data_IF_091714864683
#
_entry.id   IF_091714864683
#
_cell.length_a   1.000
_cell.length_b   1.000
_cell.length_c   1.000
_cell.angle_alpha   90.00
_cell.angle_beta   90.00
_cell.angle_gamma   90.00
#
_symmetry.space_group_name_H-M   'P 1'
#
loop_
_entity.id
_entity.type
_entity.pdbx_description
1 polymer ?
#
# COMPACT_ATOMS: atom_id res chain seq x y z
N UNK A 1 61.39 2.35 41.44
CA UNK A 1 60.12 2.65 42.14
C UNK A 1 59.09 3.18 40.57
N UNK A 2 60.21 4.17 40.22
CA UNK A 2 59.39 5.38 39.36
C UNK A 2 59.49 4.51 37.77
N UNK A 3 60.05 3.87 37.36
CA UNK A 3 60.49 2.81 36.28
C UNK A 3 59.24 2.41 36.19
N UNK A 4 58.88 1.34 36.92
CA UNK A 4 57.39 0.25 36.93
C UNK A 4 56.55 1.23 36.81
N UNK A 5 56.30 2.63 37.29
CA UNK A 5 55.40 3.39 37.14
C UNK A 5 55.15 3.79 35.55
N UNK A 6 56.18 3.64 34.90
CA UNK A 6 56.45 4.45 33.41
C UNK A 6 55.12 3.19 32.66
N UNK A 7 56.15 2.19 32.48
CA UNK A 7 55.77 0.79 32.34
C UNK A 7 54.29 0.62 31.93
N UNK A 8 53.96 0.86 33.24
CA UNK A 8 52.68 0.59 33.30
C UNK A 8 51.49 1.71 32.66
N UNK A 9 51.83 3.01 32.86
CA UNK A 9 51.24 4.13 32.23
C UNK A 9 51.32 3.57 30.02
N UNK A 10 52.28 3.36 29.57
CA UNK A 10 52.74 2.99 28.88
C UNK A 10 51.71 1.33 28.24
N UNK A 11 51.73 0.40 28.86
CA UNK A 11 50.30 -0.57 29.23
C UNK A 11 49.09 -0.06 29.01
N UNK A 12 48.64 0.80 29.81
CA UNK A 12 47.32 1.18 29.99
C UNK A 12 47.29 2.24 28.70
N UNK A 13 47.77 3.18 28.04
CA UNK A 13 47.87 3.86 26.74
C UNK A 13 47.42 2.75 25.88
N UNK A 14 48.33 1.82 25.43
CA UNK A 14 48.36 0.36 24.54
C UNK A 14 46.94 -0.02 24.41
N UNK A 15 46.60 -0.81 26.17
CA UNK A 15 45.36 -0.72 25.94
C UNK A 15 44.06 0.09 25.30
N UNK A 16 44.03 1.35 26.01
CA UNK A 16 43.14 2.58 25.86
C UNK A 16 42.79 2.87 24.34
N UNK A 17 44.19 2.78 23.68
CA UNK A 17 44.13 2.83 22.13
C UNK A 17 43.43 1.83 21.29
N UNK A 18 43.68 0.44 21.80
CA UNK A 18 43.09 -0.91 21.31
C UNK A 18 41.65 -0.82 21.79
N UNK A 19 40.61 -0.07 22.69
CA UNK A 19 39.70 0.17 23.31
C UNK A 19 38.85 1.23 22.05
N UNK A 20 39.86 2.16 22.05
CA UNK A 20 39.64 3.44 20.98
C UNK A 20 39.35 3.05 19.23
N UNK A 21 40.14 2.04 19.02
CA UNK A 21 40.23 1.28 17.36
C UNK A 21 39.13 0.26 17.82
N UNK A 22 38.58 -0.31 18.88
CA UNK A 22 37.98 -1.26 18.13
C UNK A 22 35.97 -0.95 18.76
N UNK A 23 36.34 0.07 19.18
CA UNK A 23 35.05 1.41 19.33
C UNK A 23 34.03 0.77 18.39
N UNK A 24 32.84 0.94 18.40
CA UNK A 24 31.80 0.55 17.01
C UNK A 24 31.86 1.84 16.52
N UNK A 25 31.82 1.62 15.12
CA UNK A 25 31.83 2.83 14.29
C UNK A 25 30.07 3.41 14.40
N UNK A 26 29.38 3.75 15.45
CA UNK A 26 28.25 4.03 16.13
C UNK A 26 27.53 4.81 14.61
N UNK A 27 28.53 5.64 13.89
CA UNK A 27 27.81 6.39 12.84
C UNK A 27 27.51 5.90 11.97
N UNK A 28 28.29 4.50 11.10
CA UNK A 28 27.90 3.43 10.08
C UNK A 28 27.36 2.74 10.67
N UNK A 29 26.74 2.20 11.80
CA UNK A 29 25.84 0.77 12.29
C UNK A 29 24.60 0.85 12.12
N UNK A 30 24.24 2.83 12.34
CA UNK A 30 22.70 3.15 12.10
C UNK A 30 22.59 3.25 9.93
N UNK A 31 23.24 2.98 9.38
CA UNK A 31 22.96 2.78 7.78
C UNK A 31 21.73 1.87 7.36
N UNK A 32 21.18 1.42 8.30
CA UNK A 32 19.57 0.78 7.96
C UNK A 32 18.45 1.38 8.53
N UNK A 33 18.87 2.98 9.56
CA UNK A 33 18.07 3.65 10.09
C UNK A 33 17.73 4.54 9.22
N UNK A 34 17.31 4.98 8.07
CA UNK A 34 16.91 5.92 7.55
C UNK A 34 15.50 4.90 6.20
N UNK A 35 15.43 3.83 6.52
CA UNK A 35 13.93 3.79 5.65
C UNK A 35 12.57 4.85 6.28
N UNK A 36 12.44 6.10 5.39
CA UNK A 36 11.16 7.10 5.55
C UNK A 36 10.31 6.19 6.05
N UNK A 37 9.33 5.41 6.99
CA UNK A 37 8.47 4.69 7.30
C UNK A 37 7.39 5.52 7.08
N UNK A 38 7.09 6.87 7.27
CA UNK A 38 6.29 7.89 7.16
C UNK A 38 5.78 7.29 5.54
N UNK A 39 6.73 7.42 4.56
CA UNK A 39 6.45 7.98 3.43
C UNK A 39 5.84 6.58 2.75
N UNK A 40 6.62 5.28 3.64
CA UNK A 40 6.01 3.96 2.70
C UNK A 40 4.60 3.98 3.76
N UNK A 41 4.63 4.06 5.21
CA UNK A 41 2.86 3.68 4.85
C UNK A 41 2.13 4.63 4.68
N UNK A 42 2.49 5.84 4.22
CA UNK A 42 1.61 6.87 3.23
C UNK A 42 1.73 6.08 1.80
N UNK A 43 2.30 5.36 1.74
CA UNK A 43 2.30 4.59 0.31
C UNK A 43 1.63 3.71 0.20
N UNK A 44 1.20 2.67 1.22
CA UNK A 44 0.28 1.56 1.73
C UNK A 44 -0.76 1.88 1.80
N UNK A 45 -1.31 3.19 2.58
CA UNK A 45 -2.40 3.60 2.63
C UNK A 45 -2.93 4.11 1.29
N UNK A 46 -2.17 4.86 0.58
CA UNK A 46 -2.71 5.14 -0.37
C UNK A 46 -3.14 4.27 -1.84
N UNK A 47 -2.18 3.55 -1.76
CA UNK A 47 -2.65 2.14 -2.50
C UNK A 47 -3.74 1.49 -1.91
N UNK A 48 -3.97 0.82 -0.62
CA UNK A 48 -5.37 0.47 -0.54
C UNK A 48 -6.22 1.28 -0.67
N UNK A 49 -6.42 2.67 -0.80
CA UNK A 49 -7.67 3.95 -0.50
C UNK A 49 -8.24 3.52 -3.03
N UNK A 50 -6.68 3.37 -3.53
CA UNK A 50 -6.60 2.76 -5.19
C UNK A 50 -7.43 1.91 -5.11
N UNK A 51 -7.30 0.70 -4.59
CA UNK A 51 -8.09 -0.50 -4.66
C UNK A 51 -8.93 -0.23 -4.64
N UNK A 52 -9.44 -0.04 -3.35
CA UNK A 52 -11.21 0.01 -2.84
C UNK A 52 -11.63 0.79 -3.19
N UNK A 53 -11.18 2.17 -3.76
CA UNK A 53 -11.80 2.93 -4.93
C UNK A 53 -12.31 2.03 -6.75
N UNK A 54 -10.98 1.47 -6.76
CA UNK A 54 -11.45 0.64 -7.92
C UNK A 54 -12.47 -0.26 -7.94
N UNK A 55 -12.25 -1.14 -6.71
CA UNK A 55 -13.55 -2.36 -6.40
C UNK A 55 -14.99 -1.61 -6.51
N UNK A 56 -14.63 -0.24 -6.07
CA UNK A 56 -16.33 0.28 -5.57
C UNK A 56 -16.64 0.95 -6.92
N UNK A 57 -15.71 1.08 -7.80
CA UNK A 57 -16.08 2.20 -9.22
C UNK A 57 -16.40 0.78 -10.20
N UNK A 58 -16.14 -0.55 -9.95
CA UNK A 58 -16.30 -1.88 -11.02
C UNK A 58 -17.80 -1.93 -10.47
N UNK A 59 -18.14 -2.33 -9.19
CA UNK A 59 -19.43 -2.64 -8.37
C UNK A 59 -20.33 -1.64 -9.09
N UNK A 60 -20.20 -0.19 -8.78
CA UNK A 60 -21.02 0.82 -9.68
C UNK A 60 -21.72 0.61 -11.37
N UNK A 61 -20.57 0.66 -11.62
CA UNK A 61 -20.30 0.13 -13.08
C UNK A 61 -20.61 -0.75 -13.57
N UNK A 62 -20.82 -1.80 -12.94
CA UNK A 62 -21.49 -3.24 -12.76
C UNK A 62 -23.06 -3.45 -12.81
N UNK A 63 -23.64 -2.19 -11.91
CA UNK A 63 -25.19 -2.14 -11.95
C UNK A 63 -25.51 -1.26 -12.59
N UNK A 64 -24.66 -0.25 -13.43
CA UNK A 64 -25.30 0.61 -14.51
C UNK A 64 -25.15 -0.06 -15.64
N UNK A 65 -24.37 -0.89 -15.99
CA UNK A 65 -24.29 -1.71 -17.19
C UNK A 65 -25.59 -2.54 -17.51
N UNK A 66 -25.84 -3.54 -16.30
CA UNK A 66 -27.08 -4.20 -15.69
C UNK A 66 -28.60 -3.39 -16.45
N UNK A 67 -28.53 -2.11 -15.71
CA UNK A 67 -29.60 -1.49 -16.10
C UNK A 67 -29.45 -1.17 -17.78
N UNK A 68 -28.53 -0.68 -18.12
CA UNK A 68 -28.47 -0.58 -19.20
C UNK A 68 -29.12 -1.40 -20.54
N UNK A 69 -28.61 -3.06 -20.03
CA UNK A 69 -28.69 -4.04 -20.90
C UNK A 69 -30.03 -4.93 -20.19
N UNK A 70 -30.51 -4.44 -19.09
CA UNK A 70 -32.23 -4.90 -18.74
C UNK A 70 -31.98 -6.59 -17.86
N UNK A 71 -30.82 -6.31 -17.70
CA UNK A 71 -30.21 -7.98 -17.41
C UNK A 71 -30.90 -7.96 -15.67
N UNK A 72 -31.58 -6.84 -14.94
CA UNK A 72 -32.70 -7.04 -13.81
C UNK A 72 -33.99 -6.93 -13.59
N UNK A 73 -35.09 -7.08 -15.21
CA UNK A 73 -36.15 -6.12 -14.89
C UNK A 73 -36.69 -7.70 -13.82
N UNK A 74 -37.63 -7.10 -13.32
CA UNK A 74 -38.85 -8.16 -12.55
C UNK A 74 -39.47 -8.63 -13.42
N UNK A 75 -39.48 -10.17 -13.31
CA UNK A 75 -40.55 -10.89 -14.17
C UNK A 75 -42.03 -10.96 -14.02
N UNK A 76 -42.37 -10.86 -12.78
CA UNK A 76 -43.25 -10.35 -12.18
C UNK A 76 -44.08 -8.55 -12.69
N UNK A 77 -43.13 -7.82 -12.59
CA UNK A 77 -43.53 -6.38 -12.82
C UNK A 77 -42.37 -5.98 -13.60
N UNK A 78 -42.83 -6.03 -14.87
CA UNK A 78 -41.72 -5.27 -16.05
C UNK A 78 -41.50 -3.88 -16.10
N UNK A 79 -42.32 -3.21 -15.21
CA UNK A 79 -41.93 -1.78 -15.34
C UNK A 79 -41.06 -1.35 -13.80
N UNK A 80 -40.66 -2.73 -13.09
CA UNK A 80 -39.93 -2.73 -11.77
C UNK A 80 -38.70 -3.31 -11.73
N UNK A 81 -37.53 -2.66 -11.01
CA UNK A 81 -36.37 -3.05 -11.12
C UNK A 81 -36.52 -4.11 -9.69
N UNK A 82 -35.63 -5.49 -9.91
CA UNK A 82 -34.98 -5.89 -9.02
C UNK A 82 -34.32 -6.22 -8.41
N UNK A 83 -34.00 -5.53 -7.07
CA UNK A 83 -33.19 -4.70 -6.45
C UNK A 83 -32.38 -6.21 -5.46
N UNK A 84 -32.58 -6.97 -6.21
CA UNK A 84 -31.96 -8.45 -5.16
C UNK A 84 -31.08 -9.04 -6.97
N UNK A 85 -31.73 -8.87 -7.62
CA UNK A 85 -30.80 -9.26 -8.43
C UNK A 85 -29.52 -8.38 -9.22
N UNK A 86 -29.62 -6.53 -9.28
CA UNK A 86 -28.84 -5.68 -9.06
C UNK A 86 -27.75 -5.89 -7.95
N UNK A 87 -28.22 -6.31 -6.81
CA UNK A 87 -26.75 -6.33 -6.01
C UNK A 87 -25.57 -7.47 -6.63
N UNK A 88 -25.89 -8.67 -7.12
CA UNK A 88 -26.00 -10.25 -7.51
C UNK A 88 -25.20 -10.31 -8.71
N UNK A 89 -25.67 -9.71 -9.92
CA UNK A 89 -25.95 -9.80 -11.29
C UNK A 89 -24.29 -9.43 -11.71
N UNK A 90 -23.72 -9.69 -12.41
CA UNK A 90 -22.60 -10.11 -13.21
C UNK A 90 -22.92 -9.41 -14.58
N UNK A 91 -22.58 -8.28 -15.19
CA UNK A 91 -23.22 -8.13 -16.46
C UNK A 91 -22.25 -8.20 -17.17
N UNK A 92 -20.65 -8.54 -17.20
CA UNK A 92 -19.60 -8.77 -18.14
C UNK A 92 -19.08 -10.06 -17.78
N UNK A 93 -18.10 -10.50 -18.51
CA UNK A 93 -17.31 -11.60 -18.03
C UNK A 93 -16.23 -11.28 -17.09
N UNK A 94 -15.86 -10.27 -17.14
CA UNK A 94 -14.45 -9.89 -16.31
C UNK A 94 -14.35 -8.53 -15.88
N UNK A 95 -14.06 -8.03 -14.54
CA UNK A 95 -14.31 -6.83 -14.03
C UNK A 95 -12.95 -5.70 -14.37
N UNK A 96 -12.49 -6.00 -14.72
CA UNK A 96 -11.33 -4.65 -15.38
C UNK A 96 -12.00 -4.33 -16.77
N UNK A 97 -13.07 -5.04 -17.31
CA UNK A 97 -13.78 -3.88 -18.59
C UNK A 97 -14.44 -3.23 -17.80
N UNK A 98 -15.24 -3.57 -16.57
CA UNK A 98 -16.09 -2.42 -15.94
C UNK A 98 -15.01 -1.13 -15.73
N UNK A 99 -13.82 -1.81 -15.16
CA UNK A 99 -13.18 -0.49 -14.62
C UNK A 99 -12.45 -0.06 -15.49
N UNK A 100 -12.00 -0.62 -17.10
CA UNK A 100 -11.29 0.22 -18.34
C UNK A 100 -12.51 1.15 -18.50
N UNK A 101 -14.08 0.60 -18.64
CA UNK A 101 -14.73 1.20 -19.30
C UNK A 101 -15.28 2.81 -18.51
N UNK A 102 -15.38 2.53 -17.00
CA UNK A 102 -15.71 3.63 -16.56
C UNK A 102 -14.77 4.78 -16.04
N UNK A 103 -13.13 4.53 -16.20
CA UNK A 103 -12.26 4.97 -16.38
C UNK A 103 -12.20 6.27 -17.72
N UNK A 104 -12.26 5.48 -19.26
CA UNK A 104 -12.69 5.99 -20.56
C UNK A 104 -13.85 7.07 -20.60
N UNK A 105 -15.08 6.77 -19.76
CA UNK A 105 -16.67 6.92 -20.17
C UNK A 105 -16.93 7.56 -19.12
N UNK A 106 -15.94 8.81 -18.67
CA UNK A 106 -16.55 9.38 -18.07
C UNK A 106 -17.44 10.73 -17.77
N UNK A 107 -18.37 11.10 -19.11
CA UNK A 107 -19.55 11.76 -19.41
C UNK A 107 -20.45 10.61 -19.26
N UNK A 108 -21.54 11.11 -18.70
CA UNK A 108 -22.94 10.53 -19.29
C UNK A 108 -23.25 10.18 -20.85
N UNK A 109 -23.08 9.18 -21.55
CA UNK A 109 -24.11 9.05 -22.95
C UNK A 109 -25.25 9.52 -22.34
N UNK A 110 -25.54 10.54 -24.15
CA UNK A 110 -26.34 11.55 -24.14
C UNK A 110 -27.73 10.49 -25.13
#
# INVERSE_FOLDING_TARGET
>A
MKEISKERKAAEGKVMHIYKESSPAVENLYEFSYINHIAWTAAVVLLGLVVWLSVALVNAENQRHALMTKQCQDKVFTTELDKKCLRMVDSREHWWQHLHYALTHTSPEV
#
